data_IF_690227965615
#
_entry.id   IF_690227965615
#
_cell.length_a   1.000
_cell.length_b   1.000
_cell.length_c   1.000
_cell.angle_alpha   90.00
_cell.angle_beta   90.00
_cell.angle_gamma   90.00
#
_symmetry.space_group_name_H-M   'P 1'
#
loop_
_entity.id
_entity.type
_entity.pdbx_description
1 polymer ?
#
# COMPACT_ATOMS: atom_id res chain seq x y z
N UNK A 1 -4.80 5.58 28.66
CA UNK A 1 -3.88 6.90 28.64
C UNK A 1 -5.13 7.44 29.09
N UNK A 2 -4.11 8.73 29.98
CA UNK A 2 -4.80 9.65 30.19
C UNK A 2 -5.50 10.73 28.65
N UNK A 3 -6.92 11.29 29.46
CA UNK A 3 -7.46 12.00 28.71
C UNK A 3 -6.61 13.22 27.87
N UNK A 4 -5.70 13.66 28.38
CA UNK A 4 -4.70 15.32 28.46
C UNK A 4 -3.87 14.73 27.18
N UNK A 5 -3.58 13.57 26.51
CA UNK A 5 -2.72 13.31 25.51
C UNK A 5 -3.59 13.04 24.09
N UNK A 6 -4.81 12.55 24.25
CA UNK A 6 -5.46 12.09 23.06
C UNK A 6 -5.54 13.32 22.57
N UNK A 7 -4.54 14.36 21.92
CA UNK A 7 -4.58 15.54 20.66
C UNK A 7 -4.44 14.23 19.67
N UNK A 8 -4.75 15.14 18.21
CA UNK A 8 -4.39 14.91 16.89
C UNK A 8 -3.17 14.72 16.63
N UNK A 9 -2.31 15.93 16.96
CA UNK A 9 -0.59 16.46 17.06
C UNK A 9 0.34 15.25 17.77
N UNK A 10 -0.74 14.93 19.24
CA UNK A 10 0.17 14.05 19.93
C UNK A 10 0.14 12.62 19.15
N UNK A 11 -1.16 11.99 18.26
CA UNK A 11 -0.94 10.97 17.72
C UNK A 11 -0.01 10.92 16.43
N UNK A 12 -0.42 11.93 15.71
CA UNK A 12 0.76 12.02 14.73
C UNK A 12 2.02 12.15 15.06
N UNK A 13 2.63 12.72 16.28
CA UNK A 13 3.70 12.41 16.64
C UNK A 13 4.31 11.24 17.05
N UNK A 14 3.64 10.58 17.44
CA UNK A 14 3.82 9.10 17.82
C UNK A 14 4.24 8.66 16.93
N UNK A 15 3.49 8.37 15.86
CA UNK A 15 3.74 7.94 14.23
C UNK A 15 4.97 8.46 13.04
N UNK A 16 5.40 9.99 13.72
CA UNK A 16 6.35 10.47 13.45
C UNK A 16 7.59 9.38 13.93
N UNK A 17 7.71 9.74 15.59
CA UNK A 17 8.81 8.87 16.05
C UNK A 17 8.28 7.55 15.86
N UNK A 18 7.82 6.47 15.21
CA UNK A 18 8.08 5.31 15.04
C UNK A 18 8.34 5.55 13.40
N UNK A 19 8.45 5.91 12.86
CA UNK A 19 9.45 6.87 11.55
C UNK A 19 10.88 6.87 12.03
N UNK A 20 10.88 7.66 12.67
CA UNK A 20 12.47 8.19 12.62
C UNK A 20 13.36 6.60 13.60
N UNK A 21 12.40 5.96 14.49
CA UNK A 21 13.27 4.30 14.74
C UNK A 21 13.46 3.73 13.80
N UNK A 22 12.38 3.41 12.58
CA UNK A 22 12.36 2.77 11.54
C UNK A 22 13.75 3.39 10.83
N UNK A 23 14.03 4.50 10.52
CA UNK A 23 15.40 5.07 10.04
C UNK A 23 16.45 4.62 10.49
N UNK A 24 16.81 5.00 11.95
CA UNK A 24 17.62 4.62 12.82
C UNK A 24 18.11 3.18 12.99
N UNK A 25 17.14 2.32 13.05
CA UNK A 25 16.98 0.34 12.60
C UNK A 25 18.11 0.33 11.33
N UNK A 26 17.14 0.71 10.40
CA UNK A 26 17.53 0.52 8.99
C UNK A 26 19.14 1.14 9.04
N UNK A 27 19.66 2.12 8.98
CA UNK A 27 21.07 2.59 9.37
C UNK A 27 22.20 2.01 9.97
N UNK A 28 21.37 1.42 11.21
CA UNK A 28 22.15 0.50 12.41
C UNK A 28 22.45 -0.80 11.73
N UNK A 29 21.27 -1.22 10.89
CA UNK A 29 21.45 -2.62 9.72
C UNK A 29 22.03 -2.26 8.86
N UNK A 30 22.88 -0.96 8.18
CA UNK A 30 23.50 -1.28 7.63
C UNK A 30 22.80 -1.02 6.18
N UNK A 31 21.20 -0.31 6.04
CA UNK A 31 20.22 -0.51 5.25
C UNK A 31 19.86 -2.19 4.51
N UNK A 32 20.42 -3.18 5.14
CA UNK A 32 20.14 -4.78 4.83
C UNK A 32 19.05 -4.83 4.95
N UNK A 33 17.91 -3.94 5.41
CA UNK A 33 16.59 -4.14 5.42
C UNK A 33 16.35 -2.95 5.23
N UNK A 34 15.28 -2.09 4.26
CA UNK A 34 14.67 -1.29 3.90
C UNK A 34 13.94 -0.49 4.91
N UNK A 35 14.11 1.17 5.25
CA UNK A 35 13.47 1.49 5.93
C UNK A 35 11.89 1.76 6.00
N UNK A 36 11.12 1.55 4.60
CA UNK A 36 9.73 1.07 4.42
C UNK A 36 9.06 -0.56 4.84
N UNK A 37 10.18 -1.00 4.63
CA UNK A 37 9.60 -2.19 5.58
C UNK A 37 9.49 -2.53 7.05
N UNK A 38 10.32 -1.80 7.44
CA UNK A 38 10.75 -1.57 9.23
C UNK A 38 9.75 -0.53 9.74
N UNK A 39 9.44 0.41 8.93
CA UNK A 39 8.24 0.78 9.62
C UNK A 39 6.77 0.59 9.17
N UNK A 40 6.68 -0.49 8.23
CA UNK A 40 5.17 -1.41 8.36
C UNK A 40 5.63 -2.27 9.55
N UNK A 41 6.91 -3.13 9.67
CA UNK A 41 6.78 -4.11 10.64
C UNK A 41 6.79 -3.26 12.36
N UNK A 42 7.46 -2.43 12.21
CA UNK A 42 7.28 -1.37 13.56
C UNK A 42 5.82 -0.82 13.30
N UNK A 43 5.44 -0.31 13.00
CA UNK A 43 3.84 0.08 12.95
C UNK A 43 2.60 -0.93 13.32
N UNK A 44 3.05 -2.11 12.87
CA UNK A 44 2.47 -3.47 13.03
C UNK A 44 1.94 -3.78 14.72
N UNK A 45 3.79 -3.60 15.05
CA UNK A 45 3.44 -4.47 16.62
C UNK A 45 3.91 -2.82 17.53
N UNK A 46 4.18 -2.03 17.16
CA UNK A 46 3.62 -0.63 18.15
C UNK A 46 2.03 -0.59 18.16
N UNK A 47 1.30 -1.29 16.92
CA UNK A 47 -0.38 -0.96 16.99
C UNK A 47 -0.66 -1.94 17.94
N UNK A 48 -0.25 -3.19 17.79
CA UNK A 48 -0.63 -4.51 18.78
C UNK A 48 0.15 -3.96 20.42
N UNK A 49 0.62 -3.41 20.56
CA UNK A 49 1.22 -2.74 21.93
C UNK A 49 0.20 -1.17 22.18
N UNK A 50 -0.31 -1.27 21.15
CA UNK A 50 -1.59 0.25 22.08
C UNK A 50 -1.13 1.00 21.71
N UNK A 51 0.09 1.26 21.21
CA UNK A 51 1.42 2.61 21.37
C UNK A 51 0.57 3.14 20.11
N UNK A 52 0.32 2.99 18.99
CA UNK A 52 0.26 3.73 17.78
C UNK A 52 -2.17 3.20 18.13
N UNK A 53 -2.28 3.99 17.43
CA UNK A 53 -3.74 3.47 17.74
C UNK A 53 -4.37 3.22 16.28
N UNK A 54 -5.09 2.40 16.24
CA UNK A 54 -5.63 2.38 14.58
C UNK A 54 -6.39 3.48 14.17
N UNK A 55 -6.28 3.49 12.61
CA UNK A 55 -6.63 4.75 12.03
C UNK A 55 -6.31 5.96 12.20
N UNK A 56 -4.97 6.13 12.96
CA UNK A 56 -4.25 7.29 13.77
C UNK A 56 -4.16 8.30 12.69
N UNK A 57 -4.21 7.92 11.20
CA UNK A 57 -4.52 9.50 10.59
C UNK A 57 -5.74 10.50 9.83
N UNK A 58 -7.08 9.26 10.25
CA UNK A 58 -8.30 9.47 9.78
C UNK A 58 -8.45 10.20 11.08
N UNK A 59 -8.05 9.43 12.17
CA UNK A 59 -8.65 9.69 13.63
C UNK A 59 -8.09 11.46 13.93
N UNK A 60 -6.76 11.80 13.22
CA UNK A 60 -6.36 12.93 13.68
C UNK A 60 -6.68 13.83 12.14
N UNK A 61 -7.40 13.81 11.43
CA UNK A 61 -8.21 14.78 10.49
C UNK A 61 -7.14 14.45 9.00
N UNK A 62 -6.38 14.26 8.47
CA UNK A 62 -5.16 13.83 7.93
C UNK A 62 -5.51 13.16 6.52
N UNK A 63 -5.58 12.06 6.72
CA UNK A 63 -6.02 11.28 5.96
C UNK A 63 -6.19 11.25 4.30
N UNK A 64 -7.86 12.57 4.38
CA UNK A 64 -8.10 12.67 3.32
C UNK A 64 -6.94 14.22 2.31
N UNK A 65 -6.79 15.00 3.42
CA UNK A 65 -5.34 15.53 2.87
C UNK A 65 -4.15 15.06 2.56
N UNK A 66 -4.01 13.64 3.22
CA UNK A 66 -2.68 13.04 2.64
C UNK A 66 -2.82 12.18 1.03
N UNK A 67 -4.17 11.37 1.24
CA UNK A 67 -4.69 11.23 -0.25
C UNK A 67 -4.25 12.50 -1.51
N UNK A 68 -5.02 13.35 -1.13
CA UNK A 68 -5.20 14.24 -2.20
C UNK A 68 -3.54 15.16 -2.59
N UNK A 69 -2.89 15.16 -1.89
CA UNK A 69 -1.39 15.49 -1.47
C UNK A 69 -0.50 14.40 -2.63
N UNK A 70 -0.87 12.83 -3.04
CA UNK A 70 -0.39 11.95 -2.94
C UNK A 70 -0.88 11.92 -4.53
N UNK A 71 -2.04 12.13 -4.76
CA UNK A 71 -2.82 11.93 -5.91
C UNK A 71 -2.31 13.20 -6.74
N UNK A 72 -2.06 14.59 -6.02
CA UNK A 72 -1.30 15.46 -6.64
C UNK A 72 -0.49 15.51 -6.73
N UNK A 73 0.65 14.62 -6.20
CA UNK A 73 2.21 14.31 -6.74
C UNK A 73 2.10 13.65 -7.54
N UNK A 74 1.38 12.40 -8.12
CA UNK A 74 1.21 11.60 -9.10
C UNK A 74 0.63 12.37 -10.56
N UNK A 75 -0.05 13.62 -10.31
CA UNK A 75 -0.29 14.49 -11.44
C UNK A 75 0.71 15.15 -11.80
N UNK A 76 1.54 15.56 -10.85
CA UNK A 76 2.73 16.21 -11.08
C UNK A 76 3.81 15.56 -11.91
N UNK A 77 3.99 14.25 -11.57
CA UNK A 77 4.93 13.43 -12.34
C UNK A 77 4.41 12.92 -13.64
N UNK A 78 3.00 13.06 -14.03
CA UNK A 78 2.12 12.96 -14.99
C UNK A 78 2.58 13.95 -15.76
N UNK A 79 2.66 15.27 -15.38
CA UNK A 79 2.96 16.69 -16.03
C UNK A 79 3.99 16.68 -16.68
N UNK A 80 4.79 16.09 -15.90
CA UNK A 80 6.40 16.56 -16.84
C UNK A 80 6.91 15.30 -17.76
N UNK A 81 5.78 14.85 -18.56
CA UNK A 81 5.67 13.65 -19.82
C UNK A 81 4.95 14.09 -20.63
N UNK A 82 5.79 14.94 -22.15
CA UNK A 82 4.95 14.97 -23.19
C UNK A 82 4.27 14.05 -23.64
N UNK A 83 2.91 14.55 -24.44
CA UNK A 83 2.34 13.00 -25.09
C UNK A 83 2.93 12.42 -26.28
N UNK A 84 4.04 12.78 -27.15
CA UNK A 84 4.65 11.99 -27.81
C UNK A 84 6.06 11.12 -26.68
N UNK A 85 6.50 11.84 -25.59
CA UNK A 85 6.97 10.57 -25.13
C UNK A 85 6.32 9.42 -24.54
N UNK A 86 5.03 9.67 -24.02
CA UNK A 86 4.12 9.03 -23.42
C UNK A 86 3.56 7.67 -24.97
N UNK A 87 3.54 8.06 -25.76
CA UNK A 87 2.97 7.18 -26.86
C UNK A 87 4.09 6.67 -27.52
N UNK A 88 5.26 6.91 -27.15
CA UNK A 88 6.58 6.01 -27.50
C UNK A 88 6.36 4.77 -26.34
N UNK A 89 6.38 5.04 -24.98
CA UNK A 89 6.49 3.96 -24.49
C UNK A 89 5.03 3.02 -23.96
N UNK A 90 3.76 3.25 -24.86
CA UNK A 90 2.78 2.72 -24.90
C UNK A 90 3.04 0.92 -25.17
N UNK A 91 3.57 0.86 -26.05
CA UNK A 91 3.77 -0.29 -26.81
C UNK A 91 4.52 -1.29 -25.40
N UNK A 92 5.74 -0.48 -24.77
CA UNK A 92 5.61 -1.72 -24.04
C UNK A 92 5.45 -1.50 -22.15
N UNK A 93 4.74 -0.96 -22.26
CA UNK A 93 3.85 -0.77 -21.20
C UNK A 93 2.65 -1.71 -21.20
N UNK A 94 1.82 -1.53 -22.41
CA UNK A 94 0.82 -2.69 -22.64
C UNK A 94 1.70 -3.95 -22.99
N UNK A 95 2.74 -4.50 -23.04
CA UNK A 95 3.53 -5.30 -23.06
C UNK A 95 3.75 -6.39 -22.16
N UNK A 96 4.16 -5.35 -21.29
CA UNK A 96 4.69 -5.97 -19.43
C UNK A 96 3.48 -5.88 -18.51
N UNK A 97 2.51 -4.92 -19.08
CA UNK A 97 0.95 -5.36 -17.95
C UNK A 97 0.66 -6.24 -18.27
N UNK A 98 0.33 -6.96 -19.96
CA UNK A 98 0.01 -8.40 -20.62
C UNK A 98 0.69 -9.40 -19.76
N UNK A 99 1.69 -9.14 -20.09
CA UNK A 99 2.67 -10.21 -19.24
C UNK A 99 2.76 -10.18 -17.85
N UNK A 100 2.51 -9.44 -17.08
CA UNK A 100 2.35 -9.18 -15.38
C UNK A 100 1.26 -9.55 -14.98
N UNK A 101 -0.55 -9.50 -16.34
CA UNK A 101 -1.58 -9.94 -15.58
C UNK A 101 -1.68 -11.02 -15.83
N UNK A 102 -0.76 -12.01 -16.82
CA UNK A 102 -1.00 -13.51 -17.42
C UNK A 102 0.00 -14.18 -16.01
N UNK A 103 1.18 -13.39 -15.55
CA UNK A 103 1.89 -14.14 -14.54
C UNK A 103 0.94 -14.37 -12.99
N UNK A 104 0.54 -13.00 -12.77
CA UNK A 104 -0.26 -13.05 -11.87
C UNK A 104 -1.79 -14.00 -11.69
N UNK A 105 -2.06 -13.97 -12.81
CA UNK A 105 -3.62 -14.68 -13.12
C UNK A 105 -3.24 -16.05 -13.16
N UNK A 106 -1.94 -16.73 -13.92
CA UNK A 106 -1.21 -18.29 -13.53
C UNK A 106 -1.28 -18.19 -12.25
N UNK A 107 0.08 -17.29 -11.41
CA UNK A 107 0.65 -17.77 -10.28
C UNK A 107 -1.11 -17.87 -9.17
N UNK A 108 -1.64 -17.10 -9.11
CA UNK A 108 -2.75 -17.11 -8.26
C UNK A 108 -3.76 -18.15 -8.42
N UNK A 109 -3.93 -18.80 -9.51
CA UNK A 109 -4.62 -19.84 -9.90
C UNK A 109 -4.19 -21.55 -9.14
N UNK A 110 -2.87 -21.44 -8.81
CA UNK A 110 -2.01 -22.37 -8.07
C UNK A 110 -1.74 -22.33 -6.96
N UNK A 111 -2.00 -21.02 -6.48
CA UNK A 111 -2.00 -20.82 -5.00
C UNK A 111 -2.84 -20.34 -4.34
N UNK A 112 -3.94 -19.88 -4.94
CA UNK A 112 -5.34 -19.40 -4.16
C UNK A 112 -5.52 -20.16 -2.97
N UNK A 113 -5.81 -21.37 -3.69
CA UNK A 113 -6.70 -22.68 -2.26
C UNK A 113 -5.48 -22.59 -1.01
N UNK A 114 -3.86 -22.69 -1.14
CA UNK A 114 -3.29 -22.32 -0.73
C UNK A 114 -3.71 -21.16 1.01
N UNK A 115 -4.08 -20.26 0.19
CA UNK A 115 -4.23 -19.07 1.55
C UNK A 115 -5.49 -18.95 1.67
N UNK A 116 -6.40 -20.32 1.39
CA UNK A 116 -8.01 -19.98 1.86
C UNK A 116 -8.93 -19.11 1.15
N UNK A 117 -8.33 -18.61 -0.20
CA UNK A 117 -8.95 -16.90 -0.76
C UNK A 117 -9.42 -18.20 -2.30
N UNK A 118 -10.89 -17.29 -2.63
CA UNK A 118 -11.16 -17.27 -3.59
C UNK A 118 -10.13 -16.85 -4.74
N UNK A 119 -10.71 -17.47 -5.98
CA UNK A 119 -9.66 -17.02 -7.19
C UNK A 119 -9.83 -15.49 -7.54
N UNK A 120 -10.54 -14.98 -6.98
CA UNK A 120 -11.53 -13.90 -7.43
C UNK A 120 -10.59 -12.61 -6.65
N UNK A 121 -10.74 -12.84 -5.52
CA UNK A 121 -10.25 -12.60 -3.88
C UNK A 121 -8.17 -12.51 -4.24
N UNK A 122 -7.67 -13.84 -4.66
CA UNK A 122 -6.51 -13.57 -4.62
C UNK A 122 -5.65 -12.77 -6.02
N UNK A 123 -6.48 -12.92 -6.72
CA UNK A 123 -6.32 -12.12 -8.31
C UNK A 123 -6.81 -10.35 -7.96
N UNK A 124 -7.46 -10.64 -7.18
CA UNK A 124 -7.63 -8.91 -6.64
C UNK A 124 -6.39 -8.61 -5.92
N UNK A 125 -5.82 -9.41 -4.94
CA UNK A 125 -5.03 -9.20 -4.38
C UNK A 125 -3.24 -8.56 -4.86
N UNK A 126 -3.51 -9.83 -5.75
CA UNK A 126 -2.19 -9.57 -6.84
C UNK A 126 -2.34 -8.24 -7.81
N UNK A 127 -3.32 -8.35 -8.22
CA UNK A 127 -3.75 -6.85 -9.23
C UNK A 127 -3.26 -5.14 -8.49
N UNK A 128 -2.97 -5.56 -7.09
CA UNK A 128 -2.40 -4.31 -6.16
C UNK A 128 -0.84 -4.13 -6.36
N UNK A 129 -0.60 -4.93 -6.77
CA UNK A 129 1.01 -4.95 -7.63
C UNK A 129 1.16 -3.77 -8.23
N UNK A 130 0.11 -2.97 -9.18
CA UNK A 130 0.08 -2.19 -10.59
C UNK A 130 -0.30 -1.12 -10.74
N UNK A 131 -0.72 -0.57 -8.91
CA UNK A 131 -1.64 0.49 -8.91
C UNK A 131 -0.85 1.22 -7.62
N UNK A 132 -0.91 0.21 -6.80
CA UNK A 132 -0.49 0.93 -5.14
C UNK A 132 -1.19 1.82 -4.45
N UNK A 133 -0.56 2.15 -3.11
CA UNK A 133 -1.60 3.70 -2.47
C UNK A 133 -1.00 5.19 -3.18
N UNK A 134 -1.61 5.56 -3.40
CA UNK A 134 -3.53 6.00 -2.72
C UNK A 134 -4.38 5.15 -4.05
N UNK A 135 -4.00 4.95 -5.38
CA UNK A 135 -4.90 4.10 -6.31
C UNK A 135 -5.66 3.11 -5.60
N UNK A 136 -5.24 2.36 -5.17
CA UNK A 136 -5.67 0.90 -4.88
C UNK A 136 -6.68 1.50 -3.61
N UNK A 137 -6.42 2.24 -2.86
CA UNK A 137 -7.91 2.80 -1.93
C UNK A 137 -8.54 3.20 -2.12
N UNK A 138 -8.62 4.34 -3.63
CA UNK A 138 -9.52 5.18 -3.85
C UNK A 138 -10.59 4.01 -5.06
N UNK A 139 -10.06 2.93 -5.80
CA UNK A 139 -10.75 2.32 -6.30
C UNK A 139 -11.53 1.04 -5.65
N UNK A 140 -10.76 0.49 -4.30
CA UNK A 140 -11.43 0.05 -3.49
C UNK A 140 -13.22 0.53 -3.15
N UNK A 141 -12.56 1.43 -2.30
CA UNK A 141 -13.60 2.45 -2.15
C UNK A 141 -14.44 2.64 -3.11
N UNK A 142 -14.46 2.97 -4.02
CA UNK A 142 -14.90 3.56 -5.49
C UNK A 142 -16.54 1.90 -5.66
N UNK A 143 -15.44 0.88 -5.85
CA UNK A 143 -15.98 -0.54 -5.73
C UNK A 143 -16.94 -0.81 -5.17
N UNK A 144 -16.50 -0.63 -3.00
CA UNK A 144 -17.35 -0.66 -2.13
C UNK A 144 -18.83 0.17 -2.30
N UNK A 145 -18.34 1.28 -2.84
CA UNK A 145 -20.03 2.52 -2.61
C UNK A 145 -20.85 2.04 -4.21
N UNK A 146 -20.25 1.25 -5.05
CA UNK A 146 -21.14 0.72 -6.50
C UNK A 146 -21.74 -0.11 -5.87
N UNK A 147 -21.20 -1.82 -5.17
CA UNK A 147 -21.69 -2.66 -5.03
C UNK A 147 -22.39 -3.02 -3.62
N UNK A 148 -22.18 -2.04 -2.75
CA UNK A 148 -23.35 -2.02 -1.15
C UNK A 148 -24.48 -1.10 -1.21
N UNK A 149 -25.47 -1.83 -0.97
CA UNK A 149 -26.61 -1.27 -1.21
C UNK A 149 -26.71 -0.38 0.52
N UNK A 150 -26.65 -1.16 1.58
CA UNK A 150 -26.74 -0.30 3.14
C UNK A 150 -25.60 -0.05 3.70
N UNK A 151 -25.55 0.73 4.58
CA UNK A 151 -24.45 1.29 5.47
C UNK A 151 -23.91 -0.29 6.06
N UNK A 152 -24.40 -0.72 6.63
CA UNK A 152 -23.85 -2.01 6.80
C UNK A 152 -23.43 -2.83 5.96
N UNK A 153 -23.58 -2.97 4.77
CA UNK A 153 -22.64 -3.82 3.67
C UNK A 153 -21.76 -2.71 3.37
N UNK A 154 -21.79 -1.55 3.27
CA UNK A 154 -20.27 -0.82 3.08
C UNK A 154 -19.39 -0.78 4.17
N UNK A 155 -19.45 -1.63 5.65
CA UNK A 155 -18.77 -1.02 6.50
C UNK A 155 -18.19 -2.36 7.04
N UNK A 156 -19.66 -3.90 6.40
CA UNK A 156 -18.95 -4.72 6.38
C UNK A 156 -17.75 -5.17 5.13
N UNK A 157 -18.07 -4.80 3.73
CA UNK A 157 -17.28 -4.69 2.76
C UNK A 157 -15.76 -3.80 3.06
N UNK A 158 -15.77 -2.59 3.94
CA UNK A 158 -14.68 -1.91 4.08
C UNK A 158 -13.88 -2.61 5.00
N UNK A 159 -14.38 -2.99 6.15
CA UNK A 159 -13.97 -4.37 7.02
C UNK A 159 -12.84 -5.05 6.51
N UNK A 160 -13.67 -6.17 5.46
CA UNK A 160 -13.19 -7.61 4.41
C UNK A 160 -11.62 -6.71 3.52
N UNK A 161 -12.08 -6.21 2.67
CA UNK A 161 -11.49 -5.57 1.54
C UNK A 161 -10.12 -4.60 2.08
N UNK A 162 -10.50 -3.48 2.41
CA UNK A 162 -9.69 -2.59 2.69
C UNK A 162 -8.29 -2.63 3.23
N UNK A 163 -7.87 -3.95 4.38
CA UNK A 163 -7.17 -4.87 4.91
C UNK A 163 -6.25 -5.54 3.64
N UNK A 164 -6.95 -6.49 2.85
CA UNK A 164 -6.33 -6.92 2.32
C UNK A 164 -5.93 -6.31 0.84
N UNK A 165 -6.44 -5.58 0.13
CA UNK A 165 -6.03 -4.68 -1.12
C UNK A 165 -4.63 -3.69 0.23
N UNK A 166 -4.54 -3.12 0.73
CA UNK A 166 -3.68 -2.03 1.34
C UNK A 166 -2.11 -2.82 1.95
N UNK A 167 -2.75 -4.73 2.65
CA UNK A 167 -1.70 -5.07 2.66
C UNK A 167 -0.69 -5.56 1.57
N UNK A 168 -1.35 -6.44 0.75
CA UNK A 168 -1.06 -6.57 -0.50
C UNK A 168 -0.12 -5.95 -1.25
N UNK A 169 -0.51 -4.26 -1.39
CA UNK A 169 -0.31 -3.47 -2.14
C UNK A 169 1.05 -2.83 -1.96
N UNK A 170 1.41 -2.90 -0.19
CA UNK A 170 2.19 -2.24 0.51
C UNK A 170 3.43 -3.47 0.22
N UNK A 171 3.07 -5.13 0.49
CA UNK A 171 3.82 -6.08 0.21
C UNK A 171 4.32 -5.98 -0.89
N UNK A 172 3.86 -6.02 -2.12
CA UNK A 172 4.23 -5.88 -3.42
C UNK A 172 5.17 -4.60 -3.88
N UNK A 173 5.02 -3.12 -3.85
CA UNK A 173 5.55 -2.07 -4.16
C UNK A 173 6.97 -2.26 -3.08
N UNK A 174 6.39 -2.33 -1.79
CA UNK A 174 8.17 -2.19 -0.93
C UNK A 174 8.91 -3.87 -1.35
N UNK A 175 8.05 -5.02 -0.54
CA UNK A 175 9.29 -5.48 0.18
C UNK A 175 9.73 -6.41 -1.51
N UNK A 176 8.72 -6.93 -2.22
CA UNK A 176 8.94 -7.90 -3.68
C UNK A 176 9.89 -6.92 -4.21
N UNK A 177 9.67 -5.42 -5.10
CA UNK A 177 10.40 -5.02 -5.44
C UNK A 177 12.01 -5.22 -4.75
N UNK A 178 11.81 -4.48 -3.57
CA UNK A 178 13.29 -4.61 -2.82
C UNK A 178 14.17 -6.09 -2.91
N UNK A 179 13.31 -6.84 -2.45
CA UNK A 179 14.11 -8.34 -2.74
C UNK A 179 14.63 -8.55 -4.07
N UNK A 180 13.82 -7.90 -5.32
CA UNK A 180 14.09 -8.16 -6.91
C UNK A 180 15.29 -7.61 -7.16
N UNK A 181 15.32 -5.87 -6.71
CA UNK A 181 16.49 -5.25 -6.90
C UNK A 181 17.58 -5.62 -5.94
N UNK A 182 17.69 -6.12 -5.12
CA UNK A 182 18.90 -7.08 -4.22
C UNK A 182 19.27 -8.03 -4.64
N UNK A 183 18.58 -8.75 -5.57
CA UNK A 183 19.03 -10.00 -6.55
C UNK A 183 20.11 -9.43 -7.85
N UNK A 184 18.90 -8.26 -8.51
CA UNK A 184 19.72 -8.01 -9.95
C UNK A 184 21.14 -6.80 -9.31
N UNK A 185 20.69 -6.23 -7.99
CA UNK A 185 22.29 -5.20 -8.15
C UNK A 185 23.95 -6.12 -8.16
N UNK A 186 23.33 -7.34 -7.77
CA UNK A 186 24.28 -8.36 -7.48
C UNK A 186 25.02 -9.17 -8.77
N UNK A 187 24.05 -9.11 -9.41
CA UNK A 187 23.90 -9.53 -11.22
C UNK A 187 24.84 -8.29 -11.85
N UNK A 188 25.24 -6.80 -11.62
CA UNK A 188 25.64 -5.85 -12.26
C UNK A 188 27.16 -5.59 -11.59
#
# INVERSE_FOLDING_TARGET
MPKQYRTPAFALARVGLVIVLANGLSILLQHAVNANILCLLLGIVFSQFGLLETNVLQKAGVFNWLIYGLTAYIFSQLSTTTPSTLFHFIPQIFTLMILAILGMWIMTRLIHKFFGYSKEMALATALTALFGFPADYILTNDVIKEVAETKEETEYLTAHLMPKMLVAGFATVSITSIVIASIFIKLL
#
